data_IF_000373286505
#
_entry.id   IF_000373286505
#
_cell.length_a   1.000
_cell.length_b   1.000
_cell.length_c   1.000
_cell.angle_alpha   90.00
_cell.angle_beta   90.00
_cell.angle_gamma   90.00
#
_symmetry.space_group_name_H-M   'P 1'
#
loop_
_entity.id
_entity.type
_entity.pdbx_description
1 polymer ?
#
# COMPACT_ATOMS: atom_id res chain seq x y z
N UNK A 1 -54.72 -7.64 -17.15
CA UNK A 1 -53.73 -7.96 -16.94
C UNK A 1 -52.46 -7.19 -16.70
N UNK A 2 -52.41 -5.70 -17.54
CA UNK A 2 -51.16 -4.57 -17.55
C UNK A 2 -51.79 -3.80 -16.16
N UNK A 3 -52.46 -3.49 -15.65
CA UNK A 3 -52.98 -2.47 -14.72
C UNK A 3 -51.79 -3.36 -13.25
N UNK A 4 -52.54 -4.59 -12.89
CA UNK A 4 -51.63 -5.18 -11.90
C UNK A 4 -49.78 -5.06 -12.05
N UNK A 5 -49.22 -5.54 -13.11
CA UNK A 5 -47.94 -5.40 -13.28
C UNK A 5 -47.40 -4.08 -13.33
N UNK A 6 -47.73 -2.86 -13.68
CA UNK A 6 -47.85 -1.28 -13.29
C UNK A 6 -47.42 -1.27 -11.77
N UNK A 7 -48.77 -1.59 -10.94
CA UNK A 7 -48.51 -1.10 -9.37
C UNK A 7 -47.77 -1.98 -8.95
N UNK A 8 -47.52 -3.28 -9.09
CA UNK A 8 -45.99 -4.35 -8.78
C UNK A 8 -44.57 -3.41 -9.01
N UNK A 9 -45.00 -3.34 -10.10
CA UNK A 9 -43.28 -2.16 -10.76
C UNK A 9 -42.99 -0.83 -9.88
N UNK A 10 -44.05 -0.14 -9.33
CA UNK A 10 -43.98 1.32 -8.78
C UNK A 10 -44.12 0.66 -7.60
N UNK A 11 -44.52 -0.92 -6.70
CA UNK A 11 -44.45 -0.91 -5.67
C UNK A 11 -42.83 -1.50 -5.08
N UNK A 12 -42.27 -2.13 -6.08
CA UNK A 12 -40.78 -2.48 -5.93
C UNK A 12 -39.98 -1.34 -6.05
N UNK A 13 -40.32 0.01 -6.89
CA UNK A 13 -39.29 1.11 -6.82
C UNK A 13 -39.54 1.67 -5.72
N UNK A 14 -40.93 2.36 -5.30
CA UNK A 14 -41.35 2.38 -3.63
C UNK A 14 -40.64 2.00 -2.36
N UNK A 15 -40.09 0.19 -2.61
CA UNK A 15 -39.34 -0.01 -1.51
C UNK A 15 -37.85 0.26 -2.05
N UNK A 16 -37.53 -0.19 -2.92
CA UNK A 16 -36.35 -0.02 -3.28
C UNK A 16 -35.54 1.75 -2.97
N UNK A 17 -36.32 2.63 -3.31
CA UNK A 17 -35.80 3.46 -3.17
C UNK A 17 -36.05 4.30 -1.37
N UNK A 18 -37.13 3.73 -1.07
CA UNK A 18 -37.41 4.33 0.20
C UNK A 18 -36.37 3.26 1.38
N UNK A 19 -36.21 2.01 0.74
CA UNK A 19 -35.05 1.51 1.71
C UNK A 19 -33.94 2.48 1.46
N UNK A 20 -33.41 2.69 0.40
CA UNK A 20 -32.26 3.22 -0.09
C UNK A 20 -31.78 4.86 1.15
N UNK A 21 -32.89 5.27 1.26
CA UNK A 21 -33.26 6.80 1.76
C UNK A 21 -33.01 6.23 3.22
N UNK A 22 -33.42 5.50 3.45
CA UNK A 22 -33.50 5.11 5.45
C UNK A 22 -31.76 4.66 5.12
N UNK A 23 -31.21 3.71 4.35
CA UNK A 23 -29.81 2.82 4.77
C UNK A 23 -29.17 4.56 4.85
N UNK A 24 -28.71 5.20 3.85
CA UNK A 24 -28.39 6.53 3.82
C UNK A 24 -28.64 7.55 4.95
N UNK A 25 -30.04 7.55 5.30
CA UNK A 25 -30.42 8.39 6.70
C UNK A 25 -29.73 8.36 7.55
N UNK A 26 -29.64 6.45 8.12
CA UNK A 26 -29.48 5.80 9.28
C UNK A 26 -27.50 5.50 9.30
N UNK A 27 -27.24 5.79 8.29
CA UNK A 27 -25.83 5.27 8.19
C UNK A 27 -25.73 3.61 8.32
N UNK A 28 -26.63 3.31 7.52
CA UNK A 28 -26.29 1.46 8.21
C UNK A 28 -26.40 0.50 7.03
N UNK A 29 -25.55 -0.29 6.82
CA UNK A 29 -25.76 -1.43 5.67
C UNK A 29 -26.40 -2.29 6.08
N UNK A 30 -27.19 -2.36 4.58
CA UNK A 30 -28.31 -3.59 4.98
C UNK A 30 -28.25 -3.71 3.44
N UNK A 31 -27.63 -5.11 2.81
CA UNK A 31 -28.05 -5.52 2.14
C UNK A 31 -29.65 -5.78 1.47
N UNK A 32 -30.25 -5.93 0.70
CA UNK A 32 -29.96 -4.75 -0.50
C UNK A 32 -29.40 -3.37 -1.11
N UNK A 33 -29.71 -2.50 0.12
CA UNK A 33 -29.56 -1.21 0.34
C UNK A 33 -28.19 -0.76 0.28
N UNK A 34 -27.00 -1.68 0.96
CA UNK A 34 -25.79 -1.26 1.45
C UNK A 34 -25.24 -0.66 0.51
N UNK A 35 -25.30 0.93 0.70
CA UNK A 35 -23.99 1.64 -0.33
C UNK A 35 -22.64 1.00 -0.90
N UNK A 36 -22.31 0.62 -1.93
CA UNK A 36 -21.48 -0.60 -2.26
C UNK A 36 -20.01 0.20 -1.72
N UNK A 37 -19.60 -1.02 -1.03
CA UNK A 37 -18.90 -0.63 -0.04
C UNK A 37 -17.38 -0.27 -0.19
N UNK A 38 -16.83 -0.64 -1.74
CA UNK A 38 -15.78 0.39 -2.67
C UNK A 38 -15.33 1.33 -2.78
N UNK A 39 -16.91 2.30 -1.95
CA UNK A 39 -16.86 3.82 -1.98
C UNK A 39 -17.21 3.91 -0.62
N UNK A 40 -17.80 3.75 0.25
CA UNK A 40 -18.58 3.99 1.45
C UNK A 40 -17.51 3.95 2.80
N UNK A 41 -16.39 3.72 2.26
CA UNK A 41 -15.15 3.26 3.47
C UNK A 41 -14.71 5.59 3.53
N UNK A 42 -15.31 5.91 4.59
CA UNK A 42 -14.26 7.06 4.95
C UNK A 42 -12.64 7.17 4.64
N UNK A 43 -12.21 7.71 3.56
CA UNK A 43 -10.83 7.29 3.64
C UNK A 43 -10.49 7.95 4.58
N UNK A 44 -9.55 7.36 5.56
CA UNK A 44 -8.17 8.35 6.40
C UNK A 44 -7.89 9.66 5.95
N UNK A 45 -7.90 10.35 6.86
CA UNK A 45 -7.34 11.71 6.13
C UNK A 45 -6.01 11.47 6.08
N UNK A 46 -5.31 10.31 6.35
CA UNK A 46 -3.92 9.86 5.72
C UNK A 46 -3.85 8.71 5.29
N UNK A 47 -2.98 8.15 4.26
CA UNK A 47 -2.68 7.25 4.02
C UNK A 47 -0.94 6.84 4.50
N UNK A 48 -0.87 6.11 5.24
CA UNK A 48 0.63 5.29 5.88
C UNK A 48 0.67 3.98 4.82
N UNK A 49 1.94 4.07 4.33
CA UNK A 49 2.71 2.93 3.45
C UNK A 49 4.17 2.52 4.09
N UNK A 50 4.35 1.30 3.64
CA UNK A 50 5.80 1.11 3.73
C UNK A 50 6.85 0.78 2.78
N UNK A 51 7.56 1.50 2.59
CA UNK A 51 8.61 1.77 1.07
C UNK A 51 9.83 1.01 1.53
N UNK A 52 10.57 0.63 0.42
CA UNK A 52 11.67 -0.24 0.49
C UNK A 52 12.28 0.86 -0.46
N UNK A 53 13.89 1.49 0.07
CA UNK A 53 14.55 2.00 -0.63
C UNK A 53 15.88 1.38 -0.66
N UNK A 54 16.63 1.41 -1.54
CA UNK A 54 18.10 1.41 -1.99
C UNK A 54 18.87 2.38 -1.82
N UNK A 55 20.02 2.48 -1.44
CA UNK A 55 21.04 3.12 -0.32
C UNK A 55 22.25 2.77 -1.91
N UNK A 56 22.92 3.66 -2.69
CA UNK A 56 23.97 3.43 -3.29
C UNK A 56 25.22 3.21 -3.01
N UNK A 57 25.53 3.06 -3.45
CA UNK A 57 27.55 2.48 -3.54
C UNK A 57 28.64 3.97 -3.66
N UNK A 58 27.89 4.04 -4.45
CA UNK A 58 28.65 5.56 -5.03
C UNK A 58 28.36 6.61 -4.40
N UNK A 59 29.49 7.73 -4.27
CA UNK A 59 29.73 9.04 -3.70
C UNK A 59 29.01 9.92 -5.09
N UNK A 60 28.21 10.69 -4.36
CA UNK A 60 27.40 10.89 -3.28
C UNK A 60 26.25 10.09 -3.31
N UNK A 61 26.23 9.47 -1.68
CA UNK A 61 24.87 8.63 -1.35
C UNK A 61 23.71 9.13 -1.61
N UNK A 62 23.02 8.20 -2.87
CA UNK A 62 21.86 8.46 -3.43
C UNK A 62 20.42 7.24 -2.23
N UNK A 63 19.46 7.98 -2.63
CA UNK A 63 18.79 7.15 -2.15
C UNK A 63 17.42 6.81 -3.24
N UNK A 64 17.06 5.67 -3.44
CA UNK A 64 16.19 5.49 -4.59
C UNK A 64 14.81 4.27 -4.28
N UNK A 65 13.58 4.81 -4.62
CA UNK A 65 12.62 3.70 -3.86
C UNK A 65 12.53 2.42 -4.93
N UNK A 66 12.54 1.53 -4.48
CA UNK A 66 12.95 -0.27 -5.20
C UNK A 66 11.19 -0.38 -5.57
N UNK A 67 10.53 0.24 -6.80
CA UNK A 67 9.22 0.27 -6.87
C UNK A 67 9.19 -0.59 -8.58
N UNK A 68 10.30 -0.75 -9.10
CA UNK A 68 10.21 -1.58 -10.71
C UNK A 68 10.48 -3.23 -9.84
N UNK A 69 9.98 -3.87 -10.54
CA UNK A 69 9.27 -5.55 -10.62
C UNK A 69 10.87 -5.92 -11.04
N UNK A 70 11.52 -5.65 -11.26
CA UNK A 70 12.71 -6.20 -11.92
C UNK A 70 13.99 -5.81 -10.55
N UNK A 71 13.87 -5.11 -9.66
CA UNK A 71 15.11 -5.14 -8.74
C UNK A 71 14.31 -5.58 -7.32
N UNK A 72 12.70 -6.59 -7.48
CA UNK A 72 12.44 -7.23 -6.37
C UNK A 72 11.78 -9.05 -6.78
N UNK A 73 11.73 -9.19 -7.82
CA UNK A 73 11.48 -9.95 -8.52
C UNK A 73 12.26 -11.75 -7.42
N UNK A 74 10.91 -12.30 -6.93
CA UNK A 74 9.52 -12.68 -7.62
C UNK A 74 8.80 -11.67 -6.94
N UNK A 75 8.93 -11.03 -6.19
CA UNK A 75 7.91 -10.45 -5.79
C UNK A 75 7.43 -8.75 -6.65
N UNK A 76 6.43 -8.25 -6.46
CA UNK A 76 5.99 -6.46 -6.97
C UNK A 76 6.39 -6.04 -5.37
N UNK A 77 6.39 -4.88 -6.08
CA UNK A 77 6.46 -3.72 -4.53
C UNK A 77 5.33 -3.61 -3.61
N UNK A 78 3.95 -4.26 -4.00
CA UNK A 78 2.75 -3.81 -3.17
C UNK A 78 2.94 -5.10 -2.14
N UNK A 79 3.61 -6.44 -3.24
CA UNK A 79 3.36 -7.66 -2.30
C UNK A 79 4.71 -7.50 -1.49
N UNK A 80 5.82 -6.51 -1.47
CA UNK A 80 6.66 -6.74 -0.75
C UNK A 80 6.22 -5.68 0.81
N UNK A 81 5.73 -4.51 0.14
CA UNK A 81 5.20 -3.99 1.07
C UNK A 81 4.05 -4.28 2.21
N UNK A 82 3.30 -5.59 1.72
CA UNK A 82 2.12 -5.88 2.48
C UNK A 82 3.43 -7.35 3.42
N UNK A 83 4.49 -8.04 3.06
CA UNK A 83 4.79 -8.60 3.83
C UNK A 83 5.44 -7.60 4.59
N UNK A 84 6.04 -6.74 4.68
CA UNK A 84 6.98 -6.32 5.60
C UNK A 84 6.13 -5.31 6.31
N UNK A 85 4.85 -4.64 6.15
CA UNK A 85 4.16 -4.13 7.16
C UNK A 85 3.62 -5.57 8.25
N UNK A 86 3.38 -6.95 7.76
CA UNK A 86 3.09 -8.12 8.31
C UNK A 86 3.82 -8.59 9.28
N UNK A 87 5.11 -8.45 8.76
CA UNK A 87 6.36 -8.64 9.32
C UNK A 87 6.92 -7.73 10.46
N UNK A 88 6.40 -6.47 10.26
CA UNK A 88 6.38 -5.35 11.21
C UNK A 88 5.65 -5.47 12.37
N UNK A 89 4.32 -5.84 12.26
CA UNK A 89 3.55 -6.36 13.17
C UNK A 89 3.01 -7.41 13.85
N UNK A 90 3.63 -8.25 13.51
CA UNK A 90 4.18 -9.93 14.26
C UNK A 90 4.98 -9.91 14.76
N UNK A 91 6.37 -9.36 14.53
CA UNK A 91 7.66 -9.39 14.87
C UNK A 91 7.99 -8.08 15.89
N UNK A 92 7.19 -7.25 16.19
CA UNK A 92 7.20 -6.07 16.89
C UNK A 92 8.63 -6.66 18.43
N UNK A 93 8.26 -7.18 18.67
CA UNK A 93 9.36 -7.60 19.88
C UNK A 93 10.60 -8.50 19.26
N UNK A 94 10.97 -8.46 18.11
CA UNK A 94 11.61 -9.60 17.51
C UNK A 94 12.20 -8.83 16.30
N UNK A 95 12.73 -7.68 16.15
CA UNK A 95 13.40 -6.57 15.01
C UNK A 95 14.08 -7.38 13.97
N UNK A 96 15.21 -8.51 14.89
CA UNK A 96 16.01 -8.88 14.35
C UNK A 96 15.19 -9.92 12.92
N UNK A 97 14.38 -10.13 12.85
CA UNK A 97 13.75 -11.32 11.62
C UNK A 97 13.03 -10.21 10.54
N UNK A 98 12.68 -9.11 10.93
CA UNK A 98 12.20 -7.96 10.01
C UNK A 98 13.76 -7.30 9.18
N UNK A 99 14.76 -7.39 10.49
CA UNK A 99 16.62 -7.12 9.51
C UNK A 99 17.02 -8.40 8.79
N UNK A 100 16.82 -9.63 9.12
CA UNK A 100 16.93 -10.16 8.46
C UNK A 100 16.25 -10.43 6.85
N UNK A 101 15.08 -10.14 6.54
CA UNK A 101 14.24 -10.26 6.01
C UNK A 101 14.51 -9.06 4.69
N UNK A 102 15.29 -7.60 5.38
CA UNK A 102 15.74 -7.12 4.77
C UNK A 102 17.05 -7.44 3.94
N UNK A 103 17.99 -7.89 4.74
CA UNK A 103 19.37 -8.18 4.37
C UNK A 103 19.35 -9.20 3.24
N UNK A 104 18.19 -10.06 2.92
CA UNK A 104 17.74 -11.34 1.95
C UNK A 104 17.21 -10.03 1.29
N UNK A 105 16.67 -9.24 0.92
CA UNK A 105 16.41 -8.24 -0.28
C UNK A 105 17.21 -7.75 -0.70
N UNK A 106 18.39 -7.44 0.04
CA UNK A 106 19.56 -6.66 -0.59
C UNK A 106 20.20 -7.88 -1.51
N UNK A 107 20.55 -9.04 -0.99
CA UNK A 107 21.32 -10.25 -1.55
C UNK A 107 20.70 -10.62 -2.65
N UNK A 108 19.49 -10.45 -2.87
CA UNK A 108 18.72 -10.71 -4.00
C UNK A 108 18.75 -9.82 -5.14
N UNK A 109 18.32 -8.91 -4.40
CA UNK A 109 19.04 -7.38 -5.36
C UNK A 109 20.22 -7.33 -6.55
N UNK A 110 21.28 -7.52 -5.49
CA UNK A 110 22.34 -7.94 -5.81
C UNK A 110 23.16 -9.19 -6.68
N UNK A 111 22.71 -10.05 -6.21
CA UNK A 111 22.61 -11.12 -7.20
C UNK A 111 22.07 -11.06 -8.48
N UNK A 112 20.82 -10.54 -9.05
CA UNK A 112 20.56 -10.48 -9.61
C UNK A 112 20.84 -9.26 -10.70
N UNK A 113 21.36 -8.00 -9.65
CA UNK A 113 22.50 -6.87 -11.24
C UNK A 113 23.39 -8.04 -11.35
N UNK A 114 24.30 -8.15 -10.76
CA UNK A 114 25.34 -9.28 -11.04
C UNK A 114 24.99 -10.15 -12.11
N UNK A 115 23.94 -10.83 -11.84
CA UNK A 115 23.35 -11.88 -13.35
C UNK A 115 22.96 -11.07 -14.59
N UNK A 116 23.10 -9.62 -14.50
CA UNK A 116 22.45 -8.96 -15.53
C UNK A 116 20.68 -8.63 -16.08
N UNK A 117 20.18 -8.96 -14.73
CA UNK A 117 18.57 -9.32 -15.19
C UNK A 117 18.14 -7.66 -14.57
N UNK A 118 18.70 -6.64 -14.44
CA UNK A 118 18.59 -5.75 -13.94
C UNK A 118 19.19 -4.53 -14.23
N UNK A 119 19.34 -3.09 -14.55
CA UNK A 119 20.25 -2.38 -14.66
C UNK A 119 20.34 -0.98 -13.53
N UNK A 120 20.00 -1.33 -12.04
CA UNK A 120 20.09 -0.35 -11.28
C UNK A 120 21.67 -0.36 -10.99
N UNK A 121 21.71 0.44 -9.62
CA UNK A 121 22.99 0.97 -9.36
C UNK A 121 23.32 -0.19 -8.70
N UNK A 122 24.91 -0.84 -8.23
CA UNK A 122 25.32 -1.21 -6.69
C UNK A 122 24.79 -0.70 -5.66
N UNK A 123 24.31 -1.62 -4.60
CA UNK A 123 24.04 -1.01 -3.29
C UNK A 123 24.64 -1.30 -2.13
N UNK A 124 24.93 -0.52 -1.20
CA UNK A 124 25.56 -0.57 -0.02
C UNK A 124 24.66 -0.91 0.97
N UNK A 125 23.40 -0.86 0.90
CA UNK A 125 22.30 -0.87 2.18
C UNK A 125 21.14 -0.68 1.72
N UNK A 126 19.92 -1.01 2.25
CA UNK A 126 18.66 -0.82 2.18
C UNK A 126 17.96 0.01 3.49
N UNK A 127 16.80 0.65 3.32
CA UNK A 127 16.46 1.23 4.19
C UNK A 127 14.54 1.30 4.29
N UNK A 128 14.00 0.92 5.13
CA UNK A 128 12.83 0.71 5.04
C UNK A 128 11.93 1.57 6.18
N UNK A 129 10.91 2.55 4.95
CA UNK A 129 10.59 4.04 5.77
C UNK A 129 9.00 3.42 6.03
N UNK A 130 8.99 4.28 6.72
CA UNK A 130 7.38 4.95 6.58
C UNK A 130 7.03 5.99 5.99
N UNK A 131 6.24 5.92 5.00
CA UNK A 131 5.86 6.88 4.35
C UNK A 131 4.18 7.37 4.76
N UNK A 132 3.82 8.95 4.67
CA UNK A 132 2.72 9.45 5.27
C UNK A 132 2.13 10.29 4.03
N UNK A 133 0.94 10.27 3.44
CA UNK A 133 0.44 11.21 2.79
C UNK A 133 -0.55 11.89 3.59
N UNK A 134 -1.17 12.99 3.70
CA UNK A 134 -2.12 13.15 3.78
C UNK A 134 -3.37 13.67 2.88
N UNK A 135 -4.70 12.59 2.68
CA UNK A 135 -5.55 12.49 1.37
C UNK A 135 -6.26 13.94 1.96
N UNK A 136 -6.07 14.67 1.88
CA UNK A 136 -6.84 15.98 1.46
C UNK A 136 -8.28 16.07 0.15
N UNK A 137 -8.83 16.30 -0.20
CA UNK A 137 -9.47 16.28 -1.57
C UNK A 137 -8.31 17.47 -2.25
N UNK A 138 -8.07 18.04 -2.08
CA UNK A 138 -7.21 19.33 -2.91
C UNK A 138 -5.74 19.16 -3.23
N UNK A 139 -5.12 18.29 -1.88
CA UNK A 139 -3.61 17.93 -2.47
C UNK A 139 -3.36 16.76 -3.37
N UNK A 140 -3.50 17.46 -4.78
CA UNK A 140 -2.66 16.64 -5.95
C UNK A 140 -1.50 16.21 -5.95
N UNK A 141 -0.43 16.53 -4.67
CA UNK A 141 0.87 16.08 -4.76
C UNK A 141 1.34 14.54 -3.85
N UNK A 142 0.64 13.29 -4.58
CA UNK A 142 1.01 12.00 -4.24
C UNK A 142 3.10 11.89 -4.99
N UNK A 143 3.08 12.97 -4.43
CA UNK A 143 4.80 13.19 -5.29
C UNK A 143 5.71 13.03 -3.92
N UNK A 144 5.05 13.36 -3.40
CA UNK A 144 5.85 13.96 -1.82
C UNK A 144 5.17 13.66 -0.68
N UNK A 145 5.84 12.60 -0.07
CA UNK A 145 4.80 12.14 1.32
C UNK A 145 4.84 13.37 2.11
N UNK A 146 4.16 13.59 3.40
CA UNK A 146 4.49 14.75 4.30
C UNK A 146 5.24 14.10 5.65
N UNK A 147 4.93 12.60 5.40
CA UNK A 147 5.88 12.33 6.77
C UNK A 147 7.12 11.22 6.11
N UNK A 148 8.10 10.90 6.20
CA UNK A 148 9.41 10.09 6.19
C UNK A 148 9.70 9.18 7.17
N UNK A 149 9.29 8.37 7.40
CA UNK A 149 10.74 7.60 9.44
C UNK A 149 10.84 6.76 8.64
N UNK A 150 11.87 6.34 9.52
CA UNK A 150 13.04 5.51 8.98
C UNK A 150 12.51 4.22 9.93
N UNK A 151 12.42 3.45 9.85
CA UNK A 151 11.88 2.61 10.23
C UNK A 151 13.03 1.03 10.56
N UNK A 152 13.66 0.94 9.41
CA UNK A 152 14.58 0.11 10.03
C UNK A 152 15.59 0.29 8.75
N UNK A 153 17.38 -0.19 9.21
CA UNK A 153 18.14 0.36 7.73
C UNK A 153 18.84 -1.16 8.26
N UNK A 154 19.43 -1.55 6.87
CA UNK A 154 21.03 -2.79 6.58
C UNK A 154 21.68 -2.75 5.94
N UNK A 155 22.72 -2.05 6.39
CA UNK A 155 24.30 -2.14 5.10
C UNK A 155 25.22 -2.95 5.50
N UNK A 156 26.11 -3.16 4.42
CA UNK A 156 27.20 -3.52 4.37
C UNK A 156 28.33 -2.94 4.97
N UNK A 157 28.74 -3.24 6.37
CA UNK A 157 29.37 -2.07 7.35
C UNK A 157 30.90 -1.74 5.80
N UNK A 158 30.92 -0.23 5.87
CA UNK A 158 32.10 -0.11 5.02
C UNK A 158 33.40 -0.29 4.99
N UNK A 159 33.86 -1.15 4.07
CA UNK A 159 35.12 -1.99 3.67
C UNK A 159 36.24 -1.10 4.26
#
# INVERSE_FOLDING_TARGET
MTRVRTWLAHAVIAVVAGGGLVAIATDSEHWPFSPYPMYSWLRPASYTTQVLFGVTAEAPEREFPLFARAYVHPFSAGGLRDSFSLLLRRNAARPERTRQALLDCLRRYERRRRARLHDGPALRGMRLYRLTWALLPRASNFERPEGKELLLEVGRPPA
#
